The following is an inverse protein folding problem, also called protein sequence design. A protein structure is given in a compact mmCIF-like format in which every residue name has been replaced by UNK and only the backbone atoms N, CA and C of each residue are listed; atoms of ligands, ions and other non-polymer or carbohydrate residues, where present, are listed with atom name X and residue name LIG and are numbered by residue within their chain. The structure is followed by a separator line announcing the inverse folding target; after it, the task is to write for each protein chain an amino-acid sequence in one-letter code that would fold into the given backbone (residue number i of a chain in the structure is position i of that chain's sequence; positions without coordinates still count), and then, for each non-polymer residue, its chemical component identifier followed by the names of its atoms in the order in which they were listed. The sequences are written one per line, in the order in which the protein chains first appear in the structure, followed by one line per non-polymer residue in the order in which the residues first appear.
data_IF_654735168487
#
_entry.id   IF_654735168487
#
_cell.length_a   1.000
_cell.length_b   1.000
_cell.length_c   1.000
_cell.angle_alpha   90.00
_cell.angle_beta   90.00
_cell.angle_gamma   90.00
#
_symmetry.space_group_name_H-M   'P 1'
#
loop_
_entity.id
_entity.type
_entity.pdbx_description
1 polymer ?
#
# COMPACT_ATOMS: atom_id res chain seq x y z
N UNK A 1 -6.39 5.56 -1.60
CA UNK A 1 -5.32 4.78 -2.24
C UNK A 1 -6.74 4.21 -2.91
N UNK A 2 -7.78 3.28 -2.74
CA UNK A 2 -8.76 2.66 -3.39
C UNK A 2 -9.36 4.19 -4.50
N UNK A 3 -9.51 4.75 -4.62
CA UNK A 3 -9.70 6.32 -5.21
C UNK A 3 -9.08 6.61 -6.23
N UNK A 4 -7.60 6.20 -6.31
CA UNK A 4 -6.52 6.13 -7.36
C UNK A 4 -6.84 5.09 -7.98
N UNK A 5 -6.87 3.80 -7.30
CA UNK A 5 -6.66 2.76 -8.69
C UNK A 5 -8.27 2.78 -9.24
N UNK A 6 -9.37 3.45 -8.70
CA UNK A 6 -10.75 3.38 -9.88
C UNK A 6 -10.01 3.88 -11.29
N UNK A 7 -9.45 4.66 -11.22
CA UNK A 7 -9.32 4.90 -12.89
C UNK A 7 -8.53 4.06 -13.61
N UNK A 8 -8.76 3.71 -14.70
CA UNK A 8 -7.94 2.74 -15.25
C UNK A 8 -7.31 1.20 -14.80
N UNK A 9 -8.19 1.05 -13.47
CA UNK A 9 -7.28 -0.10 -12.55
C UNK A 9 -6.69 -1.57 -14.06
N UNK A 10 -5.51 -1.67 -13.91
CA UNK A 10 -5.39 -3.09 -15.32
C UNK A 10 -6.39 -3.93 -14.06
N UNK A 11 -7.40 -4.73 -14.62
CA UNK A 11 -8.09 -5.98 -14.41
C UNK A 11 -7.91 -6.84 -15.44
N UNK A 12 -6.83 -8.00 -14.69
CA UNK A 12 -6.15 -9.21 -14.81
C UNK A 12 -6.79 -10.21 -14.66
N UNK A 13 -7.33 -10.79 -14.86
CA UNK A 13 -8.24 -12.07 -14.26
C UNK A 13 -7.29 -13.14 -13.02
N UNK A 14 -5.98 -13.29 -13.34
CA UNK A 14 -4.83 -14.23 -12.73
C UNK A 14 -4.36 -13.13 -11.86
N UNK A 15 -4.65 -11.71 -11.64
CA UNK A 15 -4.50 -10.95 -10.75
C UNK A 15 -4.82 -11.02 -9.39
N UNK A 16 -4.28 -11.29 -8.26
CA UNK A 16 -4.31 -11.55 -6.85
C UNK A 16 -4.33 -9.95 -6.09
N UNK A 17 -5.21 -9.47 -5.59
CA UNK A 17 -5.43 -8.61 -4.43
C UNK A 17 -5.40 -8.52 -2.84
N UNK A 18 -4.52 -8.42 -2.56
CA UNK A 18 -4.47 -8.49 -0.66
C UNK A 18 -4.28 -7.19 0.06
N UNK A 19 -5.64 -6.68 0.36
CA UNK A 19 -5.65 -5.53 0.95
C UNK A 19 -5.47 -5.51 2.62
N UNK A 20 -4.45 -4.86 3.24
CA UNK A 20 -4.49 -4.41 4.44
C UNK A 20 -4.92 -3.39 4.81
N UNK A 21 -5.48 -3.69 5.97
CA UNK A 21 -6.47 -2.85 6.57
C UNK A 21 -6.17 -2.40 7.67
N UNK A 22 -5.61 -0.83 8.59
CA UNK A 22 -5.54 -0.49 9.98
C UNK A 22 -6.38 -0.99 10.93
N UNK A 23 -6.67 -1.53 11.84
CA UNK A 23 -7.24 -1.78 12.88
C UNK A 23 -8.35 -0.52 13.24
N UNK A 24 -9.76 -0.15 13.52
CA UNK A 24 -9.83 0.42 13.34
C UNK A 24 -10.29 1.63 12.22
N UNK A 25 -10.37 1.63 11.15
CA UNK A 25 -10.70 2.03 9.84
C UNK A 25 -11.58 1.61 9.05
N UNK A 26 -12.97 1.79 9.66
CA UNK A 26 -14.36 1.36 9.41
C UNK A 26 -14.86 2.18 7.40
N UNK A 27 -14.08 2.94 7.20
CA UNK A 27 -13.99 4.10 6.02
C UNK A 27 -13.51 3.35 5.03
N UNK A 28 -12.27 2.64 5.19
CA UNK A 28 -11.64 2.33 4.08
C UNK A 28 -12.27 0.84 3.71
N UNK A 29 -12.40 -0.17 5.25
CA UNK A 29 -13.22 -0.97 4.73
C UNK A 29 -14.53 -0.93 3.47
N UNK A 30 -15.43 0.18 3.81
CA UNK A 30 -16.56 0.31 3.23
C UNK A 30 -16.36 0.61 1.84
N UNK A 31 -15.19 1.24 1.47
CA UNK A 31 -14.82 1.68 0.01
C UNK A 31 -13.86 0.51 -0.70
N UNK A 32 -13.65 -0.21 0.34
CA UNK A 32 -13.04 -1.63 -0.65
C UNK A 32 -13.99 -2.63 -0.50
N UNK A 33 -15.42 -2.66 -0.33
CA UNK A 33 -16.08 -3.27 -0.50
C UNK A 33 -17.11 -2.82 -1.58
N UNK A 34 -16.84 -1.54 -1.80
CA UNK A 34 -18.03 -0.57 -2.80
C UNK A 34 -16.62 -1.16 -4.00
N UNK A 35 -15.48 -0.90 -3.82
CA UNK A 35 -14.82 -0.76 -5.22
C UNK A 35 -14.55 -2.58 -5.67
N UNK A 36 -14.47 -3.39 -4.50
CA UNK A 36 -14.88 -4.55 -5.07
C UNK A 36 -15.82 -5.15 -5.99
N UNK A 37 -16.95 -4.64 -5.06
CA UNK A 37 -18.15 -4.67 -6.06
C UNK A 37 -18.55 -3.87 -7.47
N UNK A 38 -17.67 -2.65 -7.58
CA UNK A 38 -17.68 -2.04 -8.86
C UNK A 38 -16.99 -2.85 -9.59
N UNK A 39 -16.06 -3.37 -9.38
CA UNK A 39 -15.07 -4.07 -10.35
C UNK A 39 -15.67 -5.26 -10.87
N UNK A 40 -16.51 -6.08 -10.08
CA UNK A 40 -17.17 -7.37 -10.26
C UNK A 40 -18.25 -6.37 -11.26
N UNK A 41 -19.32 -5.95 -11.08
CA UNK A 41 -20.24 -5.31 -11.80
C UNK A 41 -19.57 -4.96 -13.71
N UNK A 42 -18.43 -4.00 -13.19
CA UNK A 42 -17.85 -3.93 -14.47
C UNK A 42 -17.32 -4.70 -15.26
N UNK A 43 -16.25 -5.50 -14.87
CA UNK A 43 -16.03 -6.77 -15.69
C UNK A 43 -16.70 -7.94 -15.72
N UNK A 44 -17.25 -8.51 -14.64
CA UNK A 44 -17.78 -10.06 -14.43
C UNK A 44 -17.33 -10.73 -13.35
N UNK A 45 -17.86 -11.44 -12.67
CA UNK A 45 -16.97 -12.17 -11.91
C UNK A 45 -15.62 -13.19 -12.56
N UNK A 46 -15.67 -13.84 -13.70
CA UNK A 46 -14.41 -14.10 -13.80
C UNK A 46 -13.48 -13.71 -14.42
N UNK A 47 -13.35 -12.04 -14.95
CA UNK A 47 -12.52 -10.74 -15.24
C UNK A 47 -12.03 -10.38 -13.45
N UNK A 48 -12.73 -10.07 -12.85
CA UNK A 48 -12.27 -9.54 -11.83
C UNK A 48 -11.07 -9.42 -10.94
N UNK A 49 -10.77 -11.28 -11.03
CA UNK A 49 -10.02 -11.74 -10.35
C UNK A 49 -10.04 -12.14 -8.98
N UNK A 50 -9.32 -12.27 -8.11
CA UNK A 50 -9.26 -12.26 -6.86
C UNK A 50 -8.70 -11.53 -5.53
N UNK A 51 -9.17 -11.76 -4.36
CA UNK A 51 -9.00 -10.90 -3.62
C UNK A 51 -8.84 -11.45 -2.05
N UNK A 52 -8.16 -10.77 -1.03
CA UNK A 52 -8.67 -10.58 -0.03
C UNK A 52 -8.63 -9.32 1.45
N UNK A 53 -8.79 -9.67 2.19
CA UNK A 53 -8.91 -8.65 3.28
C UNK A 53 -8.45 -9.20 4.62
N UNK A 54 -6.94 -8.01 5.43
CA UNK A 54 -6.92 -8.59 6.50
C UNK A 54 -6.56 -7.36 7.48
N UNK A 55 -7.14 -7.15 8.65
CA UNK A 55 -6.97 -6.01 9.33
C UNK A 55 -6.36 -6.38 10.14
N UNK A 56 -5.04 -5.19 10.42
CA UNK A 56 -4.00 -5.16 10.96
C UNK A 56 -3.71 -4.39 12.17
N UNK A 57 -3.04 -4.44 13.15
CA UNK A 57 -2.65 -3.01 14.29
C UNK A 57 -2.64 -2.16 14.00
N UNK A 58 -3.03 -1.26 14.16
CA UNK A 58 -2.51 0.36 13.81
C UNK A 58 -1.19 0.49 14.51
N UNK A 59 0.05 0.86 14.07
CA UNK A 59 1.10 0.97 14.23
C UNK A 59 1.00 2.10 15.14
N UNK A 60 0.31 3.41 15.01
CA UNK A 60 -0.26 4.40 16.32
C UNK A 60 -1.18 4.48 16.22
N UNK A 61 -1.92 4.40 17.84
CA UNK A 61 -2.54 4.96 17.71
C UNK A 61 -3.05 6.99 18.00
N UNK A 62 -3.93 7.19 17.48
CA UNK A 62 -4.62 8.41 17.54
C UNK A 62 -4.12 9.12 19.26
N UNK A 63 -3.55 10.39 19.16
CA UNK A 63 -2.67 10.56 20.92
C UNK A 63 -2.04 9.63 21.89
N UNK A 64 -1.67 8.43 21.17
CA UNK A 64 -0.40 7.60 21.79
C UNK A 64 1.04 8.27 21.74
N UNK A 65 1.66 8.43 23.16
CA UNK A 65 2.48 8.68 23.42
C UNK A 65 3.76 8.05 22.37
N UNK A 66 4.82 9.04 22.04
CA UNK A 66 5.76 8.70 21.12
C UNK A 66 6.36 7.40 21.98
N UNK A 67 6.48 7.19 23.56
CA UNK A 67 6.90 6.06 24.29
C UNK A 67 6.60 4.55 23.76
N UNK A 68 5.31 5.05 23.87
CA UNK A 68 4.41 3.56 23.59
C UNK A 68 4.39 2.92 22.34
N UNK A 69 4.67 3.61 21.37
CA UNK A 69 4.37 3.81 19.96
C UNK A 69 5.47 2.74 19.46
N UNK A 70 6.73 1.86 20.02
CA UNK A 70 7.52 0.92 18.82
C UNK A 70 6.71 -0.19 19.81
N UNK A 71 6.09 -0.17 21.31
CA UNK A 71 5.36 -1.56 21.14
C UNK A 71 4.24 -1.65 20.04
N UNK A 72 3.19 -0.73 19.98
CA UNK A 72 2.29 -1.30 18.54
C UNK A 72 2.85 -1.17 17.50
N UNK A 73 4.05 -0.82 17.00
CA UNK A 73 4.55 -0.86 15.86
C UNK A 73 4.87 -2.08 15.67
N UNK A 74 5.84 -2.71 16.70
CA UNK A 74 6.55 -4.07 16.93
C UNK A 74 5.43 -5.20 16.81
N UNK A 75 4.06 -4.74 17.33
CA UNK A 75 2.78 -5.75 16.99
C UNK A 75 2.45 -5.97 15.44
N UNK A 76 2.50 -4.83 15.02
CA UNK A 76 1.76 -3.95 13.53
C UNK A 76 2.98 -5.26 12.55
N UNK A 77 4.27 -5.35 12.91
CA UNK A 77 5.17 -5.97 12.35
C UNK A 77 5.11 -7.82 12.44
N UNK A 78 4.43 -7.71 13.43
CA UNK A 78 4.09 -9.15 13.99
C UNK A 78 3.51 -9.98 12.98
N UNK A 79 2.53 -9.06 12.97
CA UNK A 79 0.74 -9.47 12.14
C UNK A 79 1.38 -9.33 10.75
N UNK A 80 1.75 -8.10 10.03
CA UNK A 80 2.52 -7.73 8.54
C UNK A 80 3.16 -8.75 8.19
N UNK A 81 4.83 -9.58 8.75
CA UNK A 81 5.18 -10.27 8.48
C UNK A 81 4.70 -11.69 7.73
N UNK A 82 3.90 -12.41 8.46
CA UNK A 82 3.34 -13.74 7.87
C UNK A 82 2.46 -13.02 6.73
N UNK A 83 1.73 -12.17 6.48
CA UNK A 83 0.92 -11.37 5.68
C UNK A 83 1.46 -11.28 4.12
N UNK A 84 2.77 -10.88 4.36
CA UNK A 84 3.53 -10.49 3.27
C UNK A 84 4.25 -11.71 2.57
N UNK A 85 4.69 -13.10 3.39
CA UNK A 85 4.95 -14.08 3.33
C UNK A 85 4.11 -15.09 2.68
N UNK A 86 2.77 -15.22 3.25
CA UNK A 86 1.52 -16.08 2.66
C UNK A 86 1.47 -15.50 0.83
N UNK A 87 0.91 -16.75 0.18
CA UNK A 87 0.72 -16.69 -0.62
C UNK A 87 -0.66 -17.23 -0.96
N UNK A 88 -2.07 -17.11 -1.70
CA UNK A 88 -3.33 -17.75 -1.65
C UNK A 88 -3.07 -18.66 -2.88
N UNK A 89 -1.75 -18.53 -3.94
CA UNK A 89 -1.50 -19.50 -4.89
C UNK A 89 -0.71 -20.75 -4.59
N UNK A 90 -1.42 -22.23 -4.76
CA UNK A 90 -0.59 -23.31 -4.47
C UNK A 90 -0.08 -24.16 -5.59
N UNK A 91 1.32 -24.25 -5.94
CA UNK A 91 1.86 -24.71 -7.70
C UNK A 91 2.33 -24.25 -8.16
N UNK A 92 2.61 -24.22 -9.08
CA UNK A 92 3.92 -23.71 -10.67
C UNK A 92 3.81 -22.58 -10.91
N UNK A 93 3.17 -21.81 -9.87
CA UNK A 93 3.23 -20.28 -9.60
C UNK A 93 4.19 -19.76 -8.69
N UNK A 94 5.03 -20.38 -8.64
CA UNK A 94 6.05 -20.30 -7.76
C UNK A 94 6.69 -18.57 -7.76
N UNK A 95 6.35 -17.95 -8.65
CA UNK A 95 6.77 -16.78 -9.20
C UNK A 95 5.85 -15.90 -8.03
N UNK A 96 4.37 -16.10 -7.82
CA UNK A 96 3.41 -15.52 -7.29
C UNK A 96 3.41 -15.79 -6.10
N UNK A 97 4.78 -16.02 -5.06
CA UNK A 97 5.14 -16.82 -3.68
C UNK A 97 4.76 -15.04 -2.82
N UNK A 98 5.27 -14.53 -3.55
CA UNK A 98 5.49 -12.87 -2.93
C UNK A 98 4.22 -12.09 -3.67
N UNK A 99 4.07 -10.64 -3.28
CA UNK A 99 3.57 -9.85 -3.74
C UNK A 99 4.70 -9.16 -4.35
N UNK A 100 3.88 -8.74 -5.61
CA UNK A 100 5.06 -8.30 -6.63
C UNK A 100 5.16 -6.60 -6.56
N UNK A 101 4.01 -6.20 -5.92
CA UNK A 101 3.97 -4.60 -5.94
C UNK A 101 2.99 -4.22 -4.38
N UNK A 102 3.67 -3.37 -3.95
CA UNK A 102 3.50 -3.09 -2.72
C UNK A 102 2.69 -1.42 -2.86
N UNK A 103 1.41 -1.23 -3.41
CA UNK A 103 0.71 -0.06 -2.96
C UNK A 103 0.31 0.95 -1.46
N UNK A 104 0.97 1.84 -1.55
CA UNK A 104 0.61 2.60 -0.15
C UNK A 104 0.93 4.15 0.02
N UNK A 105 -0.48 4.31 0.35
CA UNK A 105 -0.32 5.91 0.95
C UNK A 105 -1.15 6.04 2.55
N UNK A 106 -0.75 4.98 3.34
CA UNK A 106 -1.51 4.95 4.35
C UNK A 106 -0.04 5.60 5.78
N UNK A 107 -0.72 6.24 6.66
CA UNK A 107 0.39 6.56 8.03
C UNK A 107 1.23 5.13 8.04
N UNK A 108 1.77 5.62 9.41
CA UNK A 108 2.72 5.27 10.54
C UNK A 108 2.65 3.05 9.62
N UNK A 109 1.55 2.81 9.80
CA UNK A 109 0.96 1.33 8.93
C UNK A 109 1.60 0.84 7.87
N UNK A 110 1.41 1.36 6.80
CA UNK A 110 1.97 1.76 5.37
C UNK A 110 3.41 2.26 5.24
N UNK A 111 4.66 2.74 6.28
CA UNK A 111 5.75 2.48 6.32
C UNK A 111 6.31 1.40 6.86
N UNK A 112 5.43 0.86 8.24
CA UNK A 112 6.18 -0.54 8.13
C UNK A 112 5.46 -1.73 7.55
N UNK A 113 4.84 -1.65 6.80
CA UNK A 113 4.73 -2.83 6.09
C UNK A 113 5.80 -2.66 4.59
N UNK A 114 6.07 -1.16 4.43
CA UNK A 114 7.72 -1.31 3.53
C UNK A 114 8.75 -1.30 4.60
N UNK A 115 8.80 -1.43 5.46
CA UNK A 115 9.80 -1.21 6.28
C UNK A 115 10.30 -3.00 6.28
N UNK A 116 9.17 -4.02 6.61
CA UNK A 116 9.03 -5.37 7.18
C UNK A 116 9.58 -5.95 5.41
N UNK A 117 9.11 -5.57 4.47
CA UNK A 117 9.08 -5.47 2.89
C UNK A 117 11.17 -5.21 2.38
N UNK A 118 11.44 -4.08 3.09
CA UNK A 118 12.99 -3.92 2.77
C UNK A 118 13.88 -4.87 3.26
N UNK A 119 13.67 -5.09 5.05
CA UNK A 119 14.04 -5.95 5.83
C UNK A 119 14.45 -7.75 5.00
N UNK A 120 13.22 -7.96 4.33
CA UNK A 120 12.66 -9.39 3.72
C UNK A 120 13.76 -9.41 2.33
N UNK A 121 13.86 -8.48 1.91
CA UNK A 121 15.18 -8.03 0.82
C UNK A 121 16.49 -8.28 0.98
N UNK A 122 16.53 -7.71 2.03
CA UNK A 122 17.96 -7.40 2.90
C UNK A 122 18.27 -8.75 3.40
N UNK A 123 17.69 -9.44 3.75
CA UNK A 123 17.98 -11.22 4.01
C UNK A 123 18.14 -12.22 3.34
N UNK A 124 17.63 -11.49 1.95
CA UNK A 124 17.24 -12.44 1.16
C UNK A 124 16.45 -14.03 1.46
N UNK A 125 15.29 -13.30 2.24
CA UNK A 125 13.82 -14.37 2.26
C UNK A 125 13.51 -14.10 1.29
N UNK A 126 13.46 -13.04 0.27
CA UNK A 126 12.72 -12.63 -0.91
C UNK A 126 13.32 -12.23 -2.19
N UNK A 127 12.97 -12.50 -2.90
CA UNK A 127 13.81 -11.95 -4.10
C UNK A 127 14.42 -10.33 -4.10
N UNK A 128 15.04 -9.46 -5.10
CA UNK A 128 15.09 -8.29 -5.25
C UNK A 128 13.65 -7.51 -5.94
N UNK A 129 13.53 -8.47 -6.84
CA UNK A 129 12.05 -8.14 -7.74
C UNK A 129 10.98 -8.32 -7.65
N UNK A 130 10.63 -8.94 -6.37
CA UNK A 130 9.21 -8.73 -5.57
C UNK A 130 9.15 -7.97 -5.05
N UNK A 131 7.97 -7.23 -3.68
CA UNK A 131 7.43 -6.82 -2.92
C UNK A 131 8.16 -5.05 -3.56
N UNK A 132 7.75 -4.90 -4.51
CA UNK A 132 8.09 -3.68 -5.23
C UNK A 132 7.40 -2.46 -4.10
N UNK A 133 7.90 -1.42 -3.59
CA UNK A 133 7.57 -0.56 -2.81
C UNK A 133 6.91 0.69 -2.88
N UNK A 134 6.00 0.96 -3.76
CA UNK A 134 5.62 2.42 -4.41
C UNK A 134 4.48 2.78 -2.91
N UNK A 135 4.95 3.96 -2.83
CA UNK A 135 4.61 5.21 -1.96
C UNK A 135 3.85 6.09 -2.50
N UNK A 136 2.88 6.83 -2.32
CA UNK A 136 1.64 7.67 -3.32
C UNK A 136 1.56 8.50 -1.92
N UNK A 137 2.17 9.77 -2.07
CA UNK A 137 1.58 10.76 -1.06
C UNK A 137 0.97 11.65 -2.06
N UNK A 138 -0.53 11.76 -0.77
CA UNK A 138 -1.77 12.26 -1.13
C UNK A 138 -1.97 13.98 -1.51
N UNK A 139 -3.04 14.90 -1.96
CA UNK A 139 -3.76 15.85 -1.78
C UNK A 139 -3.54 16.23 -0.59
N UNK A 140 -3.74 15.59 0.51
CA UNK A 140 -3.72 15.89 1.73
C UNK A 140 -2.73 16.27 2.48
N UNK A 141 -1.74 16.98 1.34
CA UNK A 141 -0.79 17.89 2.24
C UNK A 141 0.24 18.25 1.06
N UNK A 142 0.07 19.77 1.24
CA UNK A 142 0.60 20.61 -0.08
C UNK A 142 1.18 21.68 0.50
N UNK A 143 2.04 21.51 1.35
CA UNK A 143 3.49 22.24 1.39
C UNK A 143 4.44 21.80 1.94
N UNK A 144 4.15 20.27 2.51
CA UNK A 144 5.55 19.20 2.95
C UNK A 144 4.77 17.89 2.31
N UNK A 145 5.87 17.07 2.74
CA UNK A 145 5.39 15.53 2.32
C UNK A 145 5.09 15.40 4.44
N UNK A 146 4.08 14.46 4.26
CA UNK A 146 3.83 13.90 5.53
C UNK A 146 4.99 13.16 5.95
N UNK A 147 4.75 13.01 7.15
CA UNK A 147 5.80 12.07 8.43
C UNK A 147 6.13 11.03 8.05
N UNK A 148 5.38 10.15 6.91
CA UNK A 148 5.58 8.80 6.39
C UNK A 148 5.97 8.97 5.37
N UNK A 149 6.19 10.28 4.42
CA UNK A 149 6.19 10.87 3.26
C UNK A 149 7.93 11.22 3.14
N UNK A 150 8.10 12.00 4.63
CA UNK A 150 9.41 12.27 4.71
C UNK A 150 10.04 10.77 5.32
N UNK A 151 9.76 9.88 5.91
CA UNK A 151 10.36 8.70 6.17
C UNK A 151 10.83 7.79 4.90
N UNK A 152 9.94 7.43 4.10
CA UNK A 152 10.20 6.69 2.60
C UNK A 152 11.34 7.76 2.41
N UNK A 153 11.55 8.86 2.04
CA UNK A 153 12.07 9.63 1.47
C UNK A 153 13.59 9.98 1.48
N UNK A 154 13.89 9.66 3.57
CA UNK A 154 14.70 9.93 4.08
C UNK A 154 15.58 8.78 3.98
N UNK A 155 14.50 7.42 4.54
CA UNK A 155 15.55 6.66 4.18
C UNK A 155 15.52 5.72 3.21
N UNK A 156 14.89 5.93 1.84
CA UNK A 156 14.98 5.24 0.45
C UNK A 156 14.55 3.73 0.47
N UNK A 157 13.84 3.57 1.65
CA UNK A 157 13.36 2.30 1.78
C UNK A 157 12.04 1.75 0.82
N UNK A 158 11.11 3.09 0.10
CA UNK A 158 10.24 2.64 -0.84
C UNK A 158 11.15 2.70 -2.14
N UNK A 159 11.18 1.74 -3.33
CA UNK A 159 11.84 1.69 -4.65
C UNK A 159 10.89 2.77 -5.73
N UNK A 160 9.43 3.34 -5.41
CA UNK A 160 9.06 4.23 -6.06
C UNK A 160 8.26 5.34 -4.91
N UNK A 161 8.68 6.43 -4.88
CA UNK A 161 7.85 7.67 -4.25
C UNK A 161 7.54 8.84 -5.38
N UNK A 162 6.09 8.59 -5.18
CA UNK A 162 4.86 9.35 -6.03
C UNK A 162 4.42 10.65 -5.10
N UNK A 163 4.24 11.88 -5.73
CA UNK A 163 3.66 12.84 -5.15
C UNK A 163 3.06 13.54 -5.72
N UNK A 164 1.62 13.64 -5.45
CA UNK A 164 0.25 14.18 -6.28
C UNK A 164 0.95 15.76 -6.83
N UNK A 165 1.34 16.79 -5.27
CA UNK A 165 0.73 17.85 -5.29
C UNK A 165 2.60 18.36 -5.62
N UNK A 166 2.16 19.52 -7.35
CA UNK A 166 3.62 19.35 -8.11
C UNK A 166 4.21 20.47 -6.83
N UNK A 167 4.06 21.48 -6.17
CA UNK A 167 4.99 22.42 -5.59
C UNK A 167 5.82 20.82 -4.69
N UNK A 168 4.97 20.44 -4.22
CA UNK A 168 5.91 19.07 -3.08
C UNK A 168 6.96 18.60 -3.94
N UNK A 169 6.36 18.04 -4.77
CA UNK A 169 7.11 17.37 -5.63
C UNK A 169 8.79 17.83 -6.05
N UNK A 170 8.36 18.77 -6.59
CA UNK A 170 9.37 19.95 -6.81
C UNK A 170 10.20 20.12 -5.54
N UNK A 171 9.68 20.49 -4.74
CA UNK A 171 10.29 20.69 -3.22
C UNK A 171 11.25 19.96 -2.87
N UNK A 172 11.09 18.60 -2.70
CA UNK A 172 11.61 17.60 -2.56
C UNK A 172 12.18 16.85 -3.29
N UNK A 173 12.03 17.00 -4.89
CA UNK A 173 12.81 16.54 -5.81
C UNK A 173 12.52 15.02 -6.09
N UNK A 174 11.32 14.81 -5.83
CA UNK A 174 10.80 13.51 -5.84
C UNK A 174 9.49 13.57 -6.92
N UNK A 175 9.40 12.57 -7.79
CA UNK A 175 8.61 12.16 -9.28
C UNK A 175 7.10 12.53 -9.00
N UNK A 176 6.12 13.55 -9.97
CA UNK A 176 5.27 13.74 -9.83
C UNK A 176 4.04 13.23 -10.72
N UNK A 177 3.18 12.89 -9.33
CA UNK A 177 1.89 11.48 -10.08
C UNK A 177 0.79 12.48 -10.92
N UNK A 178 0.49 13.89 -10.41
CA UNK A 178 -0.14 14.53 -10.63
C UNK A 178 -1.47 13.99 -10.55
N UNK A 179 -2.91 14.38 -10.98
CA UNK A 179 -3.91 14.11 -10.19
C UNK A 179 -4.56 12.87 -10.79
N UNK A 180 -4.66 11.82 -9.89
CA UNK A 180 -5.05 10.34 -9.88
C UNK A 180 -6.45 9.73 -9.46
N UNK A 181 -7.16 10.81 -9.01
CA UNK A 181 -8.45 10.98 -8.30
C UNK A 181 -9.78 11.27 -8.93
N UNK A 182 -9.47 12.12 -10.02
CA UNK A 182 -10.52 13.10 -11.19
C UNK A 182 -10.23 12.81 -12.18
N UNK A 183 -11.17 11.81 -12.70
CA UNK A 183 -11.21 11.74 -13.90
C UNK A 183 -11.35 12.81 -15.11
N UNK A 184 -10.27 13.14 -15.87
CA UNK A 184 -10.17 14.15 -16.96
C UNK A 184 -11.02 13.61 -17.59
N UNK A 185 -12.03 14.47 -17.90
CA UNK A 185 -13.10 14.67 -19.18
C UNK A 185 -12.24 14.64 -20.26
N UNK A 186 -12.02 13.57 -20.89
CA UNK A 186 -10.96 14.02 -22.52
C UNK A 186 -12.05 14.55 -23.37
#
# INVERSE_FOLDING_TARGET
MLAMMEINFPNVPSMHRRYLISSGDSMSLKHLDAFEDELRTTHGEEQAGTFDKHIVARARKIHQSLLTTPFTALMSVVQIFPLLLSSPFKGARSRQQFPDIILTNGPATGFIVGLVAYFLKVFYVVPEDAMQVLYIESWARIRTLSLTGKLFHYTGIADILLVQHYQVAKTYGVTNAGCMVVKRKR
#
